data_IF_012142650815
#
_entry.id   IF_012142650815
#
_cell.length_a   1.000
_cell.length_b   1.000
_cell.length_c   1.000
_cell.angle_alpha   90.00
_cell.angle_beta   90.00
_cell.angle_gamma   90.00
#
_symmetry.space_group_name_H-M   'P 1'
#
loop_
_entity.id
_entity.type
_entity.pdbx_description
1 polymer ?
#
# COMPACT_ATOMS: atom_id res chain seq x y z
N UNK A 1 -8.09 -12.98 1.11
CA UNK A 1 -7.77 -11.77 0.13
C UNK A 1 -8.42 -10.91 0.94
N UNK A 2 -8.67 -9.52 1.13
CA UNK A 2 -9.25 -8.22 1.99
C UNK A 2 -9.86 -7.21 0.84
N UNK A 3 -10.86 -6.68 1.13
CA UNK A 3 -11.41 -5.47 0.79
C UNK A 3 -10.71 -4.20 0.78
N UNK A 4 -10.16 -3.64 -0.04
CA UNK A 4 -9.14 -2.65 -0.14
C UNK A 4 -10.01 -1.21 0.18
N UNK A 5 -9.77 -0.27 1.31
CA UNK A 5 -10.76 0.93 1.34
C UNK A 5 -9.63 2.09 1.84
N UNK A 6 -10.03 2.63 1.57
CA UNK A 6 -9.92 4.93 1.40
C UNK A 6 -9.47 4.92 3.18
N UNK A 7 -7.91 5.21 3.71
CA UNK A 7 -7.84 5.39 4.71
C UNK A 7 -7.35 4.31 5.67
N UNK A 8 -7.22 3.37 5.04
CA UNK A 8 -6.82 1.85 5.71
C UNK A 8 -5.64 2.06 5.72
N UNK A 9 -5.14 1.44 6.93
CA UNK A 9 -3.51 1.08 7.51
C UNK A 9 -3.22 -0.45 6.94
N UNK A 10 -2.35 -0.66 6.34
CA UNK A 10 -1.69 -1.73 5.81
C UNK A 10 -0.21 -2.00 6.50
N UNK A 11 0.45 -3.20 6.53
CA UNK A 11 1.61 -3.39 6.28
C UNK A 11 2.04 -3.83 5.44
N UNK A 12 3.21 -3.99 4.71
CA UNK A 12 3.92 -4.76 3.89
C UNK A 12 4.41 -6.17 4.66
N UNK A 13 3.92 -7.51 4.20
CA UNK A 13 4.74 -8.39 4.85
C UNK A 13 5.69 -8.66 4.31
N UNK A 14 6.61 -8.58 3.79
CA UNK A 14 7.44 -9.16 2.89
C UNK A 14 8.30 -8.02 1.56
N UNK A 15 9.23 -7.78 1.66
CA UNK A 15 9.60 -6.75 0.81
C UNK A 15 9.52 -6.74 -0.85
N UNK A 16 9.05 -5.47 -1.32
CA UNK A 16 9.17 -5.77 -2.82
C UNK A 16 9.66 -4.95 -3.55
N UNK A 17 9.25 -4.14 -5.07
CA UNK A 17 9.94 -3.10 -5.25
C UNK A 17 8.32 -2.35 -6.17
N UNK A 18 8.57 -0.82 -6.09
CA UNK A 18 7.57 -0.34 -6.68
C UNK A 18 8.22 -0.01 -8.31
N UNK A 19 7.24 0.19 -9.25
CA UNK A 19 7.57 0.36 -10.60
C UNK A 19 8.82 0.96 -11.29
N UNK A 20 9.22 1.84 -10.40
CA UNK A 20 10.33 2.91 -10.87
C UNK A 20 11.88 2.00 -9.98
N UNK A 21 11.66 0.59 -9.34
CA UNK A 21 12.79 -0.16 -8.99
C UNK A 21 13.02 0.48 -7.55
N UNK A 22 12.09 1.02 -6.97
CA UNK A 22 12.91 1.82 -5.10
C UNK A 22 11.97 0.34 -4.04
N UNK A 23 12.94 -0.34 -3.71
CA UNK A 23 12.94 -1.66 -2.45
C UNK A 23 12.24 -0.58 -1.50
N UNK A 24 11.17 -1.09 -1.19
CA UNK A 24 10.07 -0.98 -0.09
C UNK A 24 9.84 -2.53 1.03
N UNK A 25 10.90 -1.93 2.02
CA UNK A 25 10.96 -3.04 3.18
C UNK A 25 9.74 -3.58 3.90
N UNK A 26 10.10 -4.82 3.78
CA UNK A 26 8.85 -5.77 4.85
C UNK A 26 8.95 -4.77 6.30
N UNK A 27 7.43 -4.37 7.02
CA UNK A 27 7.18 -3.98 8.13
C UNK A 27 6.54 -2.25 7.68
N UNK A 28 6.92 -2.02 6.54
CA UNK A 28 6.66 -0.77 6.28
C UNK A 28 5.31 -0.47 6.09
N UNK A 29 4.84 0.56 6.78
CA UNK A 29 3.68 0.65 7.02
C UNK A 29 2.94 1.86 5.82
N UNK A 30 1.61 1.53 5.63
CA UNK A 30 0.95 2.85 5.02
C UNK A 30 -0.57 3.09 4.90
N UNK A 31 -0.85 4.01 4.55
CA UNK A 31 -2.35 4.48 4.59
C UNK A 31 -3.01 4.23 3.18
N UNK A 32 -4.19 3.62 2.71
CA UNK A 32 -4.63 4.20 1.40
C UNK A 32 -4.56 5.19 1.01
N UNK A 33 -4.79 6.00 0.33
CA UNK A 33 -5.00 7.69 -0.05
C UNK A 33 -5.93 7.48 -0.62
N UNK A 34 -6.01 6.86 -1.99
CA UNK A 34 -6.69 6.91 -2.96
C UNK A 34 -7.06 5.53 -3.87
N UNK A 35 -7.96 5.29 -4.44
CA UNK A 35 -8.16 4.10 -5.41
C UNK A 35 -8.45 4.61 -6.56
N UNK A 36 -7.72 3.77 -7.57
CA UNK A 36 -7.96 4.60 -9.41
C UNK A 36 -8.59 3.41 -9.75
N UNK A 37 -10.28 3.85 -10.20
CA UNK A 37 -10.88 2.72 -10.98
C UNK A 37 -10.61 2.95 -12.29
N UNK A 38 -10.06 1.73 -12.37
CA UNK A 38 -9.41 1.68 -13.95
C UNK A 38 -9.72 0.76 -14.71
N UNK A 39 -9.95 0.84 -16.15
CA UNK A 39 -10.93 -0.83 -16.42
C UNK A 39 -10.39 -1.86 -16.80
N UNK A 40 -8.80 -1.80 -16.77
CA UNK A 40 -7.91 -3.25 -16.89
C UNK A 40 -7.05 -3.41 -15.87
N UNK A 41 -6.83 -2.26 -14.80
CA UNK A 41 -5.66 -2.71 -13.70
C UNK A 41 -6.00 -1.39 -12.87
N UNK A 42 -6.67 -1.54 -11.42
CA UNK A 42 -6.68 -0.46 -10.93
C UNK A 42 -5.64 -0.23 -9.58
N UNK A 43 -4.88 0.67 -10.16
CA UNK A 43 -3.82 1.59 -9.47
C UNK A 43 -4.27 1.77 -8.20
N UNK A 44 -3.29 2.20 -6.87
CA UNK A 44 -3.66 2.41 -5.44
C UNK A 44 -2.64 3.50 -4.94
N UNK A 45 -2.92 4.74 -4.96
CA UNK A 45 -1.56 5.72 -3.86
C UNK A 45 -1.86 5.04 -2.69
N UNK A 46 -0.60 5.07 -1.85
CA UNK A 46 -0.49 4.35 -0.80
C UNK A 46 0.54 5.61 -0.23
N UNK A 47 0.38 5.97 0.96
CA UNK A 47 1.13 7.24 1.96
C UNK A 47 1.93 6.37 3.00
N UNK A 48 3.07 6.48 2.68
CA UNK A 48 3.81 6.13 3.74
C UNK A 48 4.06 6.55 5.27
N UNK A 49 3.83 5.94 6.14
CA UNK A 49 4.01 6.43 7.88
C UNK A 49 5.24 6.03 8.32
N UNK A 50 6.17 5.77 7.38
CA UNK A 50 7.63 5.55 8.16
C UNK A 50 8.44 6.57 7.35
N UNK A 51 8.79 7.72 7.96
CA UNK A 51 9.76 8.88 7.45
C UNK A 51 9.20 9.76 8.01
N UNK A 52 10.63 10.74 7.74
CA UNK A 52 10.57 12.58 8.53
C UNK A 52 9.52 13.24 7.65
N UNK A 53 9.34 12.98 5.64
CA UNK A 53 8.49 13.13 4.67
C UNK A 53 7.55 12.07 4.54
N UNK A 54 6.57 13.03 4.35
CA UNK A 54 4.87 11.74 3.65
C UNK A 54 5.69 11.61 2.09
N UNK A 55 5.85 10.28 2.07
CA UNK A 55 6.14 9.72 0.52
C UNK A 55 4.80 9.40 0.16
N UNK A 56 4.59 9.17 -1.32
CA UNK A 56 3.37 8.32 -1.87
C UNK A 56 3.95 7.35 -2.82
N UNK A 57 3.42 6.21 -2.65
CA UNK A 57 3.99 5.52 -3.53
C UNK A 57 2.71 5.16 -4.48
N UNK A 58 2.50 5.08 -5.84
CA UNK A 58 1.13 4.34 -6.62
C UNK A 58 1.77 2.56 -6.87
N UNK A 59 0.96 1.97 -6.85
CA UNK A 59 0.95 0.64 -6.87
C UNK A 59 0.18 0.18 -7.45
N UNK A 60 -0.15 -1.04 -8.31
CA UNK A 60 -1.24 -1.74 -9.01
C UNK A 60 -1.63 -2.48 -7.71
N UNK A 61 -3.15 -2.58 -7.51
CA UNK A 61 -3.96 -3.12 -6.76
C UNK A 61 -3.58 -4.67 -6.26
N UNK A 62 -2.87 -5.25 -7.28
CA UNK A 62 -2.76 -6.70 -6.61
C UNK A 62 -1.60 -6.35 -5.75
N UNK A 63 -0.55 -5.98 -6.14
CA UNK A 63 0.52 -5.81 -4.93
C UNK A 63 0.02 -6.00 -3.53
N UNK A 64 -0.64 -4.46 -3.30
CA UNK A 64 -1.46 -4.46 -1.98
C UNK A 64 -2.17 -5.32 -1.15
N UNK A 65 -3.14 -6.16 -2.30
CA UNK A 65 -4.05 -7.61 -1.84
C UNK A 65 -2.97 -8.64 -1.86
N UNK A 66 -1.63 -8.27 -2.41
CA UNK A 66 -1.30 -9.84 -2.09
C UNK A 66 0.06 -10.00 -0.89
N UNK A 67 0.85 -8.79 -0.91
CA UNK A 67 1.78 -8.37 -0.38
C UNK A 67 1.29 -7.30 0.95
N UNK A 68 0.66 -7.13 1.23
CA UNK A 68 -0.12 -6.38 2.25
C UNK A 68 -0.51 -7.26 3.49
N UNK A 69 -0.99 -6.84 4.81
CA UNK A 69 -1.93 -6.91 5.18
C UNK A 69 -2.81 -6.01 6.43
N UNK A 70 -4.08 -5.84 6.20
CA UNK A 70 -4.68 -4.69 7.25
C UNK A 70 -3.92 -4.72 8.79
N UNK A 71 -3.75 -3.42 8.55
CA UNK A 71 -3.39 -3.25 10.37
C UNK A 71 -4.82 -3.28 11.09
N UNK A 72 -5.47 -3.79 12.02
CA UNK A 72 -6.17 -3.86 12.88
C UNK A 72 -5.31 -2.72 13.79
N UNK A 73 -6.36 -1.40 14.23
CA UNK A 73 -6.39 -0.94 14.90
C UNK A 73 -6.80 -1.39 16.57
N UNK A 74 -5.61 -1.86 17.21
CA UNK A 74 -5.57 -2.52 18.81
C UNK A 74 -6.82 -1.33 18.99
N UNK A 75 -7.86 -2.08 19.69
CA UNK A 75 -9.17 -1.06 20.05
C UNK A 75 -8.63 -0.83 21.66
#
# INVERSE_FOLDING_TARGET
MFTLEIGQELEFIEPTHTEDGVLIPKGTRVRVGFIMPELLESNVTLVVLSGKLPETLTVPRHIVTVHCRPIQKAG
#
